data_IF_695971922794
#
_entry.id   IF_695971922794
#
_cell.length_a   1.000
_cell.length_b   1.000
_cell.length_c   1.000
_cell.angle_alpha   90.00
_cell.angle_beta   90.00
_cell.angle_gamma   90.00
#
_symmetry.space_group_name_H-M   'P 1'
#
loop_
_entity.id
_entity.type
_entity.pdbx_description
1 polymer ?
#
# COMPACT_ATOMS: atom_id res chain seq x y z
N UNK A 1 -12.38 -1.70 -11.31
CA UNK A 1 -11.25 -1.55 -10.16
C UNK A 1 -10.70 -0.12 -9.75
N UNK A 2 -11.20 0.64 -8.82
CA UNK A 2 -10.70 1.68 -8.86
C UNK A 2 -9.71 1.65 -7.69
N UNK A 3 -8.84 2.94 -8.09
CA UNK A 3 -7.66 3.29 -7.07
C UNK A 3 -7.63 4.61 -6.37
N UNK A 4 -8.20 4.65 -5.16
CA UNK A 4 -8.19 6.19 -4.56
C UNK A 4 -6.78 6.19 -3.99
N UNK A 5 -5.87 7.23 -3.54
CA UNK A 5 -4.73 7.61 -3.09
C UNK A 5 -5.28 8.52 -2.05
N UNK A 6 -4.24 8.58 -0.73
CA UNK A 6 -4.11 9.23 -0.17
C UNK A 6 -3.19 10.60 -0.33
N UNK A 7 -3.20 11.77 0.33
CA UNK A 7 -2.19 12.75 -0.34
C UNK A 7 -1.02 11.85 0.21
N UNK A 8 -0.35 11.81 1.35
CA UNK A 8 0.52 11.41 1.36
C UNK A 8 1.16 9.72 0.15
N UNK A 9 -0.10 9.08 0.10
CA UNK A 9 0.42 7.79 -0.81
C UNK A 9 1.02 8.63 -1.99
N UNK A 10 0.26 9.54 -2.61
CA UNK A 10 0.41 10.44 -3.98
C UNK A 10 1.86 10.80 -3.98
N UNK A 11 2.21 11.52 -3.10
CA UNK A 11 3.30 12.27 -2.70
C UNK A 11 4.55 11.28 -2.66
N UNK A 12 4.64 10.33 -1.95
CA UNK A 12 5.56 9.38 -1.91
C UNK A 12 5.99 8.27 -3.39
N UNK A 13 4.74 8.16 -3.53
CA UNK A 13 5.09 6.30 -4.17
C UNK A 13 5.46 7.19 -5.46
N UNK A 14 5.82 8.48 -6.15
CA UNK A 14 6.44 8.84 -7.16
C UNK A 14 8.09 8.71 -6.84
N UNK A 15 8.00 8.85 -5.81
CA UNK A 15 9.99 9.21 -5.38
C UNK A 15 10.19 7.57 -5.39
N UNK A 16 8.96 6.48 -5.38
CA UNK A 16 9.66 5.37 -5.05
C UNK A 16 9.44 4.04 -6.00
N UNK A 17 8.74 4.28 -7.19
CA UNK A 17 8.36 3.43 -8.43
C UNK A 17 8.24 5.02 -9.72
N UNK A 18 8.74 3.94 -10.85
CA UNK A 18 8.60 4.59 -11.94
C UNK A 18 6.78 4.67 -12.11
N UNK A 19 6.61 5.67 -13.31
CA UNK A 19 5.65 5.36 -13.72
C UNK A 19 4.86 3.92 -14.50
N UNK A 20 5.73 3.29 -14.69
CA UNK A 20 5.61 2.05 -15.51
C UNK A 20 5.66 0.72 -14.12
N UNK A 21 6.31 0.97 -13.30
CA UNK A 21 6.45 -0.32 -12.47
C UNK A 21 5.31 0.51 -11.11
N UNK A 22 4.91 1.43 -11.01
CA UNK A 22 3.68 1.91 -10.28
C UNK A 22 2.26 0.96 -11.29
N UNK A 23 2.41 1.44 -12.47
CA UNK A 23 1.23 0.61 -13.03
C UNK A 23 1.07 -0.90 -13.09
N UNK A 24 2.78 -1.61 -13.60
CA UNK A 24 2.65 -2.82 -12.95
C UNK A 24 1.85 -3.59 -11.63
N UNK A 25 2.27 -2.68 -10.39
CA UNK A 25 1.32 -2.62 -9.30
C UNK A 25 0.37 -2.78 -9.26
N UNK A 26 -0.59 -1.64 -10.18
CA UNK A 26 -1.77 -1.65 -9.90
C UNK A 26 -2.50 -2.54 -10.57
N UNK A 27 -1.78 -3.12 -11.81
CA UNK A 27 -2.32 -4.33 -12.56
C UNK A 27 -2.20 -5.59 -11.57
N UNK A 28 -1.32 -5.39 -11.10
CA UNK A 28 -1.14 -7.13 -10.27
C UNK A 28 -2.17 -6.92 -9.39
N UNK A 29 -2.54 -5.53 -8.59
CA UNK A 29 -3.45 -5.55 -7.55
C UNK A 29 -5.00 -6.09 -8.39
N UNK A 30 -4.66 -5.72 -9.59
CA UNK A 30 -6.58 -5.69 -10.37
C UNK A 30 -6.71 -7.08 -10.42
N UNK A 31 -6.17 -7.72 -10.37
CA UNK A 31 -6.03 -9.51 -10.69
C UNK A 31 -6.00 -9.76 -9.22
N UNK A 32 -5.50 -9.58 -7.97
CA UNK A 32 -4.97 -10.29 -6.89
C UNK A 32 -5.17 -8.88 -5.85
N UNK A 33 -6.59 -8.54 -5.67
CA UNK A 33 -6.74 -7.54 -4.77
C UNK A 33 -6.65 -7.96 -3.39
N UNK A 34 -6.34 -9.17 -3.14
CA UNK A 34 -6.48 -9.59 -1.71
C UNK A 34 -4.97 -10.40 -1.36
N UNK A 35 -3.98 -10.03 -2.20
CA UNK A 35 -2.58 -10.72 -2.23
C UNK A 35 -1.65 -10.38 -0.98
N UNK A 36 -2.08 -8.90 -0.36
CA UNK A 36 -1.50 -8.43 0.73
C UNK A 36 -2.18 -9.04 1.80
N UNK A 37 -0.96 -9.39 2.19
CA UNK A 37 -1.61 -10.11 4.26
C UNK A 37 -2.15 -8.77 5.01
N UNK A 38 -3.29 -9.37 5.55
CA UNK A 38 -3.93 -8.51 6.65
C UNK A 38 -2.74 -8.13 7.86
N UNK A 39 -2.95 -7.04 8.37
CA UNK A 39 -2.77 -6.49 9.12
C UNK A 39 -3.12 -6.45 10.69
N UNK A 40 -3.12 -7.58 11.45
CA UNK A 40 -3.49 -7.90 12.96
C UNK A 40 -3.81 -6.63 13.39
N UNK A 41 -5.14 -6.29 13.66
CA UNK A 41 -5.51 -5.49 14.69
C UNK A 41 -5.35 -4.34 13.75
N UNK A 42 -5.93 -3.96 12.48
CA UNK A 42 -5.75 -3.14 11.51
C UNK A 42 -7.14 -2.65 11.22
N UNK A 43 -8.04 -3.47 10.93
CA UNK A 43 -9.42 -3.87 10.73
C UNK A 43 -9.41 -3.70 9.16
N UNK A 44 -8.77 -4.33 8.55
CA UNK A 44 -8.22 -5.14 6.98
C UNK A 44 -7.39 -4.47 6.34
N UNK A 45 -6.11 -3.48 7.26
CA UNK A 45 -5.51 -2.96 6.16
C UNK A 45 -4.78 -3.71 5.74
N UNK A 46 -4.24 -4.54 4.52
CA UNK A 46 -2.92 -5.24 4.18
C UNK A 46 -1.62 -4.45 3.79
N UNK A 47 -0.49 -5.82 3.61
CA UNK A 47 0.52 -5.16 3.76
C UNK A 47 1.07 -5.80 2.09
N UNK A 48 1.20 -5.20 1.21
CA UNK A 48 2.33 -6.24 0.03
C UNK A 48 3.58 -5.61 -0.16
N UNK A 49 4.36 -6.52 -0.31
CA UNK A 49 6.12 -6.71 -0.96
C UNK A 49 5.89 -6.10 -2.29
N UNK A 50 6.56 -5.14 -2.70
CA UNK A 50 6.78 -5.02 -4.16
C UNK A 50 7.91 -4.37 -4.34
N UNK A 51 9.08 -5.20 -5.12
CA UNK A 51 10.05 -4.79 -5.62
C UNK A 51 10.25 -3.78 -6.37
N UNK A 52 10.96 -2.48 -6.33
CA UNK A 52 11.15 -1.72 -7.15
C UNK A 52 12.63 -2.01 -8.01
N UNK A 53 12.63 -2.50 -9.19
CA UNK A 53 13.68 -2.71 -10.16
C UNK A 53 15.26 -1.84 -10.09
N UNK A 54 14.64 -0.26 -9.93
CA UNK A 54 15.23 0.40 -10.15
C UNK A 54 16.31 0.98 -8.77
N UNK A 55 15.39 0.54 -7.80
CA UNK A 55 16.38 0.71 -6.42
C UNK A 55 16.77 -0.62 -5.94
N UNK A 56 16.41 -2.27 -6.62
CA UNK A 56 16.88 -3.34 -6.25
C UNK A 56 17.76 -4.08 -5.24
N UNK A 57 17.41 -2.95 -4.39
CA UNK A 57 17.89 -3.48 -3.31
C UNK A 57 17.35 -3.55 -1.94
N UNK A 58 17.85 -4.04 -0.85
CA UNK A 58 16.68 -4.11 0.24
C UNK A 58 15.21 -4.43 0.86
N UNK A 59 15.17 -5.30 -0.71
CA UNK A 59 13.99 -5.87 -0.38
C UNK A 59 12.31 -5.06 -1.20
N UNK A 60 12.99 -3.80 -1.20
CA UNK A 60 11.93 -2.87 -2.42
C UNK A 60 11.12 -1.82 -1.28
N UNK A 61 9.79 -2.29 -1.71
CA UNK A 61 8.76 -1.59 -0.50
C UNK A 61 7.65 -2.32 -0.25
N UNK A 62 6.89 -1.38 0.81
CA UNK A 62 6.16 -1.98 1.35
C UNK A 62 4.67 -0.95 1.11
N UNK A 63 3.64 -2.00 0.26
CA UNK A 63 2.73 -0.96 0.45
C UNK A 63 1.33 -0.90 1.52
N UNK A 64 0.81 -0.14 1.74
CA UNK A 64 -0.41 -0.53 2.61
C UNK A 64 -1.71 0.11 2.39
N UNK A 65 -3.12 -0.85 1.84
CA UNK A 65 -3.80 -0.40 1.27
C UNK A 65 -4.71 -1.70 1.90
N UNK A 66 -5.91 -0.91 1.61
CA UNK A 66 -7.58 -1.50 1.96
C UNK A 66 -8.26 -1.66 0.85
N UNK A 67 -8.70 -2.79 0.84
CA UNK A 67 -9.75 -3.33 -0.56
C UNK A 67 -11.27 -3.37 0.11
N UNK A 68 -11.92 -2.39 -0.58
CA UNK A 68 -13.10 -2.15 0.09
C UNK A 68 -14.08 -3.19 -1.22
N UNK A 69 -13.88 -4.50 -1.58
CA UNK A 69 -14.33 -5.53 -1.87
C UNK A 69 -16.05 -4.50 -2.87
N UNK A 70 -16.97 -4.31 -1.89
CA UNK A 70 -18.33 -4.27 -2.32
C UNK A 70 -18.32 -2.84 -3.50
N UNK A 71 -17.40 -2.33 -3.47
CA UNK A 71 -17.34 -1.40 -4.16
C UNK A 71 -16.42 -1.63 -5.47
N UNK A 72 -15.33 -2.25 -5.54
CA UNK A 72 -14.14 -2.70 -6.45
C UNK A 72 -13.70 -1.71 -6.21
N UNK A 73 -12.92 -0.74 -5.12
CA UNK A 73 -11.99 0.22 -4.77
C UNK A 73 -10.97 0.04 -4.19
N UNK A 74 -9.58 0.05 -3.81
CA UNK A 74 -8.71 0.00 -3.51
C UNK A 74 -7.75 1.43 -2.71
N UNK A 75 -8.31 1.42 -1.62
CA UNK A 75 -7.74 2.20 -0.88
C UNK A 75 -6.07 2.74 -0.94
N UNK A 76 -5.24 3.45 -1.33
CA UNK A 76 -3.38 3.03 -1.46
C UNK A 76 -3.49 4.04 0.03
N UNK A 77 -3.38 3.52 0.43
CA UNK A 77 -3.17 4.14 2.07
C UNK A 77 -1.88 5.17 2.22
N UNK A 78 -0.85 4.41 2.60
CA UNK A 78 0.34 4.35 2.73
C UNK A 78 1.59 3.57 2.44
N UNK A 79 2.76 4.42 2.20
CA UNK A 79 3.74 3.61 1.06
C UNK A 79 5.29 4.01 1.86
N UNK A 80 6.20 2.69 2.02
CA UNK A 80 7.59 2.98 2.74
C UNK A 80 8.63 2.04 2.47
N UNK A 81 9.67 2.78 2.15
CA UNK A 81 10.58 1.37 2.01
C UNK A 81 11.16 0.60 3.02
N UNK A 82 11.34 -0.33 2.84
CA UNK A 82 11.62 -2.04 3.88
C UNK A 82 12.79 -1.39 4.10
N UNK A 83 13.85 -0.84 3.34
CA UNK A 83 15.55 -0.45 4.09
C UNK A 83 15.08 0.74 5.17
N UNK A 84 14.24 1.24 5.11
CA UNK A 84 14.50 2.73 6.29
C UNK A 84 13.34 1.67 7.63
N UNK A 85 12.38 1.13 7.04
CA UNK A 85 11.65 0.07 8.47
C UNK A 85 11.17 -0.89 7.98
N UNK A 86 10.64 -1.82 9.01
CA UNK A 86 10.17 -3.05 8.69
C UNK A 86 8.95 -3.24 8.54
N UNK A 87 8.34 -2.62 10.27
CA UNK A 87 6.71 -2.41 10.29
C UNK A 87 6.66 -1.66 10.71
N UNK A 88 5.21 -0.88 10.42
CA UNK A 88 4.21 -0.07 10.96
C UNK A 88 4.64 0.05 12.55
N UNK A 89 4.42 1.23 13.29
CA UNK A 89 4.22 1.11 14.67
C UNK A 89 3.32 1.38 15.35
N UNK A 90 3.07 1.05 16.12
CA UNK A 90 1.88 0.68 16.37
C UNK A 90 0.76 2.19 16.05
N UNK A 91 1.63 3.81 16.48
CA UNK A 91 1.24 4.68 16.49
C UNK A 91 0.70 4.91 15.31
N UNK A 92 1.64 4.73 14.04
CA UNK A 92 1.10 4.72 12.88
C UNK A 92 0.10 4.15 12.59
N UNK A 93 0.13 2.64 12.81
CA UNK A 93 -1.23 1.68 12.62
C UNK A 93 -2.78 2.11 13.25
N UNK A 94 -2.66 3.01 14.34
CA UNK A 94 -3.65 3.64 14.69
C UNK A 94 -3.77 4.68 13.51
N UNK A 95 -3.18 5.30 13.50
CA UNK A 95 -3.35 6.38 12.19
C UNK A 95 -4.09 6.08 11.16
N UNK A 96 -3.46 5.27 10.58
CA UNK A 96 -4.10 4.53 9.16
C UNK A 96 -5.33 3.92 9.44
N UNK A 97 -6.20 3.34 10.24
CA UNK A 97 -7.02 2.92 10.92
C UNK A 97 -8.07 4.01 10.78
N UNK A 98 -7.70 4.79 11.19
CA UNK A 98 -8.91 6.21 11.24
C UNK A 98 -8.74 6.35 10.05
N UNK A 99 -8.15 6.81 8.89
CA UNK A 99 -8.50 6.86 7.58
C UNK A 99 -9.62 5.80 7.07
N UNK A 100 -9.46 4.45 6.81
CA UNK A 100 -10.22 4.16 6.62
C UNK A 100 -11.63 4.11 7.21
N UNK A 101 -11.61 4.29 8.57
CA UNK A 101 -13.00 4.14 9.52
C UNK A 101 -13.87 4.85 8.88
N UNK A 102 -13.04 6.62 8.70
CA UNK A 102 -14.11 7.56 8.22
C UNK A 102 -14.74 7.37 6.36
N UNK A 103 -14.55 6.54 6.16
CA UNK A 103 -14.85 5.96 4.65
C UNK A 103 -16.50 5.23 5.33
#
# INVERSE_FOLDING_TARGET
MEFIETSFYTKYITTLLSDDEYKNLQNFLVEHPQSGKVIKGSGGLRKLRWDSKNKGKSGGIRNIYYYYENEHTIYMIYVYEKSKKDNLSKKELDLLKQIIQKE
#
